data_IF_664639360506
#
_entry.id   IF_664639360506
#
_cell.length_a   1.000
_cell.length_b   1.000
_cell.length_c   1.000
_cell.angle_alpha   90.00
_cell.angle_beta   90.00
_cell.angle_gamma   90.00
#
_symmetry.space_group_name_H-M   'P 1'
#
loop_
_entity.id
_entity.type
_entity.pdbx_description
1 polymer ?
#
# COMPACT_ATOMS: atom_id res chain seq x y z
N UNK A 1 4.38 -5.74 -30.65
CA UNK A 1 5.98 -5.00 -30.01
C UNK A 1 6.75 -4.59 -30.37
N UNK A 2 7.66 -5.30 -31.45
CA UNK A 2 8.70 -4.48 -32.50
C UNK A 2 8.46 -3.26 -33.11
N UNK A 3 7.54 -3.51 -34.29
CA UNK A 3 6.71 -2.55 -34.65
C UNK A 3 6.79 -0.94 -33.52
N UNK A 4 6.08 -1.63 -32.43
CA UNK A 4 5.78 -0.32 -31.83
C UNK A 4 6.91 0.53 -31.15
N UNK A 5 7.63 -0.45 -30.45
CA UNK A 5 9.50 0.18 -30.09
C UNK A 5 9.86 0.84 -31.25
N UNK A 6 9.50 0.43 -32.49
CA UNK A 6 10.51 1.17 -33.27
C UNK A 6 9.82 2.88 -33.71
N UNK A 7 8.67 2.52 -33.86
CA UNK A 7 7.85 3.14 -33.87
C UNK A 7 7.45 4.50 -33.13
N UNK A 8 7.61 4.33 -31.98
CA UNK A 8 7.72 5.30 -30.77
C UNK A 8 9.01 5.72 -30.54
N UNK A 9 9.85 4.93 -30.66
CA UNK A 9 11.63 5.68 -30.86
C UNK A 9 11.95 7.05 -31.84
N UNK A 10 11.78 6.61 -32.88
CA UNK A 10 11.73 7.14 -34.58
C UNK A 10 10.62 8.17 -33.90
N UNK A 11 9.62 8.35 -33.86
CA UNK A 11 8.73 9.51 -33.36
C UNK A 11 9.16 10.54 -32.13
N UNK A 12 10.02 9.70 -30.87
CA UNK A 12 10.40 10.65 -29.98
C UNK A 12 11.94 11.27 -30.78
N UNK A 13 12.66 10.43 -31.51
CA UNK A 13 13.84 11.27 -31.95
C UNK A 13 13.92 12.54 -32.50
N UNK A 14 13.03 12.35 -33.41
CA UNK A 14 12.37 13.26 -34.37
C UNK A 14 11.85 14.66 -33.67
N UNK A 15 11.27 14.27 -32.34
CA UNK A 15 10.41 15.30 -31.41
C UNK A 15 12.06 15.97 -30.48
N UNK A 16 12.91 15.11 -30.18
CA UNK A 16 14.15 15.72 -29.15
C UNK A 16 14.92 16.28 -30.21
N UNK A 17 14.96 16.11 -31.44
CA UNK A 17 15.66 17.07 -32.74
C UNK A 17 15.09 18.45 -32.62
N UNK A 18 13.64 18.13 -33.05
CA UNK A 18 12.58 19.18 -33.36
C UNK A 18 12.52 20.45 -32.31
N UNK A 19 12.65 19.97 -31.48
CA UNK A 19 12.65 21.03 -29.97
C UNK A 19 13.88 21.17 -29.07
N UNK A 20 15.05 20.94 -29.80
CA UNK A 20 16.37 21.20 -29.73
C UNK A 20 16.59 19.96 -28.32
N UNK A 21 16.42 19.10 -27.90
CA UNK A 21 16.22 18.32 -26.33
C UNK A 21 17.65 17.31 -26.93
N UNK A 22 17.79 16.85 -27.68
CA UNK A 22 18.99 15.97 -28.28
C UNK A 22 20.16 16.10 -27.85
N UNK A 23 20.61 17.71 -27.59
CA UNK A 23 21.97 17.86 -27.09
C UNK A 23 22.21 17.84 -25.83
N UNK A 24 21.45 18.30 -24.88
CA UNK A 24 21.09 18.25 -23.64
C UNK A 24 21.18 16.79 -22.70
N UNK A 25 22.59 15.87 -23.31
CA UNK A 25 22.70 15.24 -22.06
C UNK A 25 22.52 15.36 -20.39
N UNK A 26 21.20 15.14 -20.22
CA UNK A 26 21.42 15.16 -18.14
C UNK A 26 21.88 14.12 -18.14
N UNK A 27 22.20 13.83 -17.01
CA UNK A 27 22.62 13.08 -16.75
C UNK A 27 21.92 11.85 -15.78
N UNK A 28 21.79 10.81 -15.63
CA UNK A 28 20.63 10.39 -15.31
C UNK A 28 19.08 10.26 -16.10
N UNK A 29 18.74 11.64 -16.42
CA UNK A 29 17.45 11.91 -16.93
C UNK A 29 16.94 10.89 -17.81
N UNK A 30 16.06 10.17 -17.67
CA UNK A 30 14.92 9.95 -18.73
C UNK A 30 13.57 10.41 -19.12
N UNK A 31 12.88 9.96 -20.34
CA UNK A 31 11.17 9.80 -20.91
C UNK A 31 10.75 9.92 -19.71
N UNK A 32 10.52 9.36 -18.55
CA UNK A 32 9.97 9.19 -17.36
C UNK A 32 10.22 9.46 -16.20
N UNK A 33 9.49 9.98 -15.12
CA UNK A 33 9.90 10.49 -14.05
C UNK A 33 8.40 9.57 -13.01
N UNK A 34 9.23 8.86 -11.85
CA UNK A 34 8.87 7.63 -11.43
C UNK A 34 8.26 8.96 -10.19
N UNK A 35 7.38 8.87 -9.01
CA UNK A 35 7.10 10.02 -7.92
C UNK A 35 6.46 8.88 -7.21
N UNK A 36 6.99 8.85 -5.97
CA UNK A 36 6.23 8.10 -5.07
C UNK A 36 6.52 8.90 -3.44
N UNK A 37 5.11 9.13 -2.67
CA UNK A 37 5.11 9.61 -1.44
C UNK A 37 4.26 10.71 -1.58
N UNK A 38 3.80 11.39 -2.95
CA UNK A 38 2.93 12.27 -3.02
C UNK A 38 1.37 12.18 -4.01
N UNK A 39 0.26 12.70 -3.03
CA UNK A 39 -1.21 12.91 -3.66
C UNK A 39 -1.48 13.26 -5.50
N UNK A 40 -1.98 12.49 -5.84
CA UNK A 40 -2.50 12.94 -7.42
C UNK A 40 -2.26 14.48 -7.82
N UNK A 41 -3.48 14.83 -6.70
CA UNK A 41 -3.80 16.63 -6.88
C UNK A 41 -2.59 17.35 -6.59
N UNK A 42 -1.51 16.97 -5.79
CA UNK A 42 0.47 17.47 -6.06
C UNK A 42 1.26 17.55 -7.22
N UNK A 43 0.99 16.26 -7.61
CA UNK A 43 2.03 15.63 -9.15
C UNK A 43 1.50 16.63 -10.02
N UNK A 44 -0.46 16.81 -10.29
CA UNK A 44 -0.72 17.59 -11.54
C UNK A 44 -0.74 18.58 -11.30
N UNK A 45 -0.73 20.04 -9.67
CA UNK A 45 -0.24 20.79 -9.63
C UNK A 45 1.05 21.63 -10.08
N UNK A 46 1.84 20.54 -9.84
CA UNK A 46 3.17 21.18 -10.22
C UNK A 46 3.80 20.93 -12.03
N UNK A 47 2.95 19.40 -12.39
CA UNK A 47 2.55 19.61 -13.81
C UNK A 47 2.41 20.89 -14.11
N UNK A 48 1.01 21.44 -13.82
CA UNK A 48 0.80 22.58 -14.76
C UNK A 48 1.30 23.92 -14.51
N UNK A 49 2.05 24.34 -13.25
CA UNK A 49 3.19 25.13 -13.35
C UNK A 49 4.20 25.08 -14.06
N UNK A 50 4.77 23.88 -14.21
CA UNK A 50 6.08 23.48 -14.96
C UNK A 50 5.77 24.05 -16.33
N UNK A 51 4.39 23.21 -16.76
CA UNK A 51 4.07 23.33 -18.19
C UNK A 51 3.82 25.20 -18.90
N UNK A 52 3.21 25.76 -17.54
CA UNK A 52 2.82 27.56 -17.86
C UNK A 52 4.67 28.02 -18.05
N UNK A 53 5.43 27.46 -17.32
CA UNK A 53 6.93 27.93 -16.95
C UNK A 53 7.58 27.92 -18.44
N UNK A 54 7.36 26.62 -18.93
CA UNK A 54 8.29 26.19 -20.24
C UNK A 54 7.57 26.68 -21.49
N UNK A 55 6.30 26.94 -21.35
CA UNK A 55 5.13 26.86 -22.75
C UNK A 55 5.16 26.09 -23.44
N UNK A 56 5.77 24.51 -22.76
CA UNK A 56 5.98 23.70 -23.77
C UNK A 56 4.67 22.78 -23.12
N UNK A 57 3.70 21.87 -23.72
CA UNK A 57 2.60 20.89 -23.26
C UNK A 57 3.01 19.86 -23.36
N UNK A 58 4.54 19.17 -22.70
CA UNK A 58 5.43 18.11 -22.90
C UNK A 58 5.06 16.79 -22.09
N UNK A 59 4.14 17.60 -20.77
CA UNK A 59 4.11 16.65 -19.73
C UNK A 59 2.88 16.16 -19.88
N UNK A 60 2.98 14.60 -19.13
CA UNK A 60 1.69 14.06 -19.32
C UNK A 60 1.65 13.08 -17.77
N UNK A 61 0.45 13.02 -16.88
CA UNK A 61 0.41 11.57 -16.11
C UNK A 61 0.17 10.58 -16.52
N UNK A 62 0.99 9.84 -16.65
CA UNK A 62 1.08 8.55 -17.42
C UNK A 62 0.93 6.88 -16.73
N UNK A 63 1.48 7.09 -15.87
CA UNK A 63 0.85 6.02 -15.17
C UNK A 63 0.17 6.58 -13.36
N UNK A 64 -0.93 5.87 -12.87
CA UNK A 64 -1.18 6.07 -11.51
C UNK A 64 -1.01 4.27 -11.01
N UNK A 65 -0.17 4.12 -10.71
CA UNK A 65 0.26 3.03 -9.94
C UNK A 65 -0.21 2.32 -8.33
N UNK A 66 -0.57 3.37 -8.12
CA UNK A 66 -1.06 3.63 -6.29
C UNK A 66 -1.92 5.34 -6.02
N UNK A 67 -2.10 5.07 -4.68
CA UNK A 67 -2.65 6.62 -4.59
C UNK A 67 -2.03 7.45 -4.50
N UNK A 68 -0.53 7.31 -3.84
CA UNK A 68 0.83 8.05 -3.85
C UNK A 68 2.23 7.64 -4.58
N UNK A 69 2.20 6.60 -5.69
CA UNK A 69 2.83 6.21 -6.73
C UNK A 69 2.16 6.43 -8.19
N UNK A 70 2.98 7.35 -8.89
CA UNK A 70 2.81 8.00 -9.99
C UNK A 70 4.16 8.58 -10.99
N UNK A 71 3.45 8.15 -12.23
CA UNK A 71 4.72 8.41 -12.95
C UNK A 71 3.89 9.52 -13.94
N UNK A 72 5.20 10.97 -14.40
CA UNK A 72 4.87 11.85 -15.29
C UNK A 72 5.93 11.57 -16.67
N UNK A 73 5.37 11.58 -17.50
CA UNK A 73 6.17 11.34 -18.76
C UNK A 73 6.39 12.66 -19.42
N UNK A 74 7.36 13.15 -20.22
CA UNK A 74 8.13 14.38 -21.05
C UNK A 74 8.99 14.42 -21.75
N UNK A 75 9.65 15.84 -21.59
CA UNK A 75 11.04 16.00 -22.69
C UNK A 75 12.20 15.81 -20.66
N UNK A 76 13.07 15.55 -21.14
CA UNK A 76 14.36 15.16 -19.78
C UNK A 76 14.15 16.83 -18.94
N UNK A 77 14.23 17.68 -19.86
CA UNK A 77 14.92 19.07 -19.81
C UNK A 77 13.59 18.89 -18.89
N UNK A 78 12.26 19.12 -19.08
CA UNK A 78 11.17 19.56 -18.73
C UNK A 78 10.64 18.38 -17.53
N UNK A 79 11.19 17.17 -17.39
CA UNK A 79 10.86 16.19 -16.25
C UNK A 79 11.93 16.94 -15.17
N UNK A 80 13.05 17.75 -15.30
CA UNK A 80 14.31 17.52 -14.51
C UNK A 80 13.84 19.06 -13.62
N UNK A 81 12.58 20.04 -14.16
CA UNK A 81 12.57 21.18 -13.56
C UNK A 81 11.09 20.90 -12.83
N UNK A 82 10.11 19.10 -12.90
CA UNK A 82 9.33 18.83 -12.46
C UNK A 82 10.51 18.37 -11.13
N UNK A 83 10.94 17.79 -11.24
CA UNK A 83 11.32 16.97 -10.05
C UNK A 83 12.49 17.84 -9.30
N UNK A 84 13.02 18.65 -9.81
CA UNK A 84 13.23 20.04 -8.51
C UNK A 84 12.51 20.48 -7.65
N UNK A 85 10.53 20.80 -8.58
CA UNK A 85 9.40 21.41 -8.07
C UNK A 85 8.85 20.16 -7.03
N UNK A 86 9.03 19.11 -7.22
CA UNK A 86 8.46 17.98 -6.17
C UNK A 86 9.15 18.03 -5.33
N UNK A 87 10.79 18.03 -5.65
CA UNK A 87 11.48 17.80 -4.33
C UNK A 87 11.37 18.79 -3.17
N UNK A 88 10.86 20.31 -3.47
CA UNK A 88 10.80 20.89 -2.42
C UNK A 88 9.53 20.93 -1.79
N UNK A 89 8.65 19.84 -2.34
CA UNK A 89 7.11 19.34 -1.25
C UNK A 89 7.78 18.14 -0.39
N UNK A 90 8.52 17.90 -0.81
CA UNK A 90 9.02 16.40 0.49
C UNK A 90 9.65 17.25 1.62
N UNK A 91 9.73 15.79 2.55
CA UNK A 91 10.68 16.36 4.16
C UNK A 91 12.31 15.74 3.62
N UNK A 92 13.37 16.68 4.13
CA UNK A 92 14.62 16.26 3.82
C UNK A 92 14.89 14.63 4.18
N UNK A 93 15.53 13.65 3.58
CA UNK A 93 15.60 12.24 3.81
C UNK A 93 15.61 12.47 5.29
N UNK A 94 16.91 13.21 5.84
CA UNK A 94 17.22 12.90 7.17
C UNK A 94 16.74 13.73 8.61
N UNK A 95 15.53 14.66 8.04
CA UNK A 95 14.49 15.26 8.91
C UNK A 95 13.38 14.68 9.82
N UNK A 96 13.61 14.17 10.82
CA UNK A 96 13.01 13.76 11.91
C UNK A 96 12.08 14.41 12.33
N UNK A 97 10.92 13.76 11.90
CA UNK A 97 9.64 14.70 12.15
C UNK A 97 8.59 14.02 13.01
N UNK A 98 9.06 13.31 13.92
CA UNK A 98 8.47 12.41 15.33
C UNK A 98 8.03 13.69 16.17
N UNK A 99 8.64 14.52 16.51
CA UNK A 99 8.07 15.82 16.97
C UNK A 99 7.17 16.97 16.67
N UNK A 100 6.99 16.57 14.95
CA UNK A 100 6.11 17.56 14.84
C UNK A 100 4.78 16.76 14.38
N UNK A 101 3.44 18.01 14.87
CA UNK A 101 2.11 17.29 14.84
C UNK A 101 1.92 16.56 13.13
N UNK A 102 1.38 15.64 13.00
CA UNK A 102 0.72 15.07 11.84
C UNK A 102 0.74 15.53 10.89
N UNK A 103 -0.27 16.37 11.04
CA UNK A 103 -1.14 17.68 10.32
C UNK A 103 -0.07 18.60 9.61
N UNK A 104 0.88 18.90 10.29
CA UNK A 104 2.14 20.37 9.95
C UNK A 104 3.47 19.07 9.17
N UNK A 105 3.09 17.59 9.16
CA UNK A 105 4.75 16.94 8.80
C UNK A 105 4.66 17.37 7.13
N UNK A 106 5.48 17.46 6.39
CA UNK A 106 6.03 16.81 5.49
C UNK A 106 5.65 15.66 4.53
N UNK A 107 5.14 15.52 3.60
CA UNK A 107 5.62 14.21 3.18
C UNK A 107 6.99 13.55 2.58
N UNK A 108 6.85 12.50 2.67
CA UNK A 108 8.69 11.27 3.01
C UNK A 108 8.08 10.56 1.39
N UNK A 109 9.13 10.49 0.28
CA UNK A 109 8.85 9.85 -0.59
C UNK A 109 10.21 9.99 -1.71
N UNK A 110 10.17 9.59 -2.99
CA UNK A 110 11.35 9.82 -3.46
C UNK A 110 11.06 10.22 -5.06
N UNK A 111 12.11 10.31 -6.13
CA UNK A 111 11.60 10.77 -7.16
C UNK A 111 12.95 10.53 -7.92
N UNK A 112 12.18 9.35 -9.11
CA UNK A 112 13.56 8.66 -9.97
C UNK A 112 12.96 8.46 -11.20
N UNK A 113 14.44 8.97 -12.27
CA UNK A 113 14.18 8.36 -13.56
C UNK A 113 13.75 7.03 -13.73
N UNK A 114 13.41 6.66 -14.83
CA UNK A 114 13.22 5.19 -15.44
C UNK A 114 14.15 4.62 -16.15
N UNK A 115 15.03 3.84 -16.57
CA UNK A 115 15.27 3.36 -17.88
C UNK A 115 14.83 3.08 -18.61
N UNK A 116 14.05 4.13 -19.58
CA UNK A 116 13.40 4.09 -20.73
C UNK A 116 14.36 5.30 -22.01
N UNK A 117 13.62 4.41 -23.34
CA UNK A 117 14.16 5.32 -24.49
C UNK A 117 13.39 6.22 -25.41
N UNK A 118 11.92 6.24 -24.82
CA UNK A 118 11.06 6.21 -25.30
C UNK A 118 9.96 6.84 -23.94
N UNK A 119 8.77 7.60 -24.47
CA UNK A 119 7.98 8.69 -23.35
C UNK A 119 6.65 7.18 -23.98
N UNK A 120 6.61 6.55 -23.16
CA UNK A 120 5.07 5.88 -23.24
C UNK A 120 3.81 6.35 -22.27
N UNK A 121 2.90 6.18 -22.96
CA UNK A 121 1.31 6.90 -22.46
C UNK A 121 1.35 8.28 -22.59
N UNK A 122 1.86 9.28 -23.65
CA UNK A 122 1.73 10.42 -23.66
C UNK A 122 1.15 10.64 -25.20
N UNK A 123 0.49 11.81 -25.33
CA UNK A 123 0.39 12.41 -26.77
C UNK A 123 1.92 12.60 -27.22
N UNK A 124 2.75 12.76 -26.59
CA UNK A 124 4.18 13.16 -27.63
C UNK A 124 3.99 11.93 -29.06
N UNK A 125 3.52 10.59 -28.79
CA UNK A 125 3.49 9.33 -29.52
C UNK A 125 2.25 9.32 -30.38
N UNK A 126 1.67 10.41 -30.44
CA UNK A 126 0.39 10.38 -31.24
C UNK A 126 0.91 10.17 -33.07
N UNK A 127 2.01 10.50 -33.53
CA UNK A 127 2.60 10.50 -34.86
C UNK A 127 3.10 9.22 -35.01
N UNK A 128 3.02 8.47 -34.11
CA UNK A 128 3.59 6.88 -34.04
C UNK A 128 2.79 5.94 -34.71
N UNK A 129 1.31 6.63 -34.18
CA UNK A 129 -0.09 5.86 -34.34
C UNK A 129 -0.23 5.42 -35.92
N UNK A 130 -0.27 6.21 -36.45
CA UNK A 130 -0.51 5.48 -37.69
C UNK A 130 0.60 5.08 -38.86
N UNK A 131 1.54 5.11 -38.28
CA UNK A 131 3.09 4.80 -38.77
C UNK A 131 2.69 3.02 -38.26
N UNK A 132 2.58 2.89 -36.98
CA UNK A 132 2.41 1.89 -36.46
C UNK A 132 1.07 0.73 -36.72
N UNK A 133 -0.30 1.57 -37.15
CA UNK A 133 -1.30 0.86 -37.81
C UNK A 133 -0.91 0.42 -38.74
N UNK A 134 -0.12 1.26 -40.16
CA UNK A 134 0.01 0.97 -41.14
C UNK A 134 1.17 -0.32 -41.35
N UNK A 135 2.05 -0.31 -40.32
CA UNK A 135 2.69 -1.90 -40.18
C UNK A 135 2.44 -3.16 -39.84
N UNK A 136 1.06 -2.86 -38.90
CA UNK A 136 0.11 -3.88 -38.73
C UNK A 136 -0.81 -4.72 -40.02
N UNK A 137 -1.25 -3.51 -40.66
CA UNK A 137 -1.83 -3.79 -41.87
C UNK A 137 -0.77 -4.67 -42.84
N UNK A 138 0.55 -4.01 -42.99
CA UNK A 138 1.57 -4.94 -43.59
C UNK A 138 1.91 -6.73 -43.28
N UNK A 139 1.84 -6.48 -41.58
CA UNK A 139 1.81 -7.61 -41.16
C UNK A 139 1.08 -9.04 -41.08
N UNK A 140 -0.44 -8.09 -41.35
CA UNK A 140 -1.75 -8.78 -41.52
C UNK A 140 -1.80 -9.43 -40.10
N UNK A 141 -1.55 -8.54 -38.79
CA UNK A 141 -2.02 -8.89 -37.49
C UNK A 141 -3.36 -8.39 -37.07
N UNK A 142 -4.76 -9.00 -36.65
CA UNK A 142 -5.57 -8.77 -36.31
C UNK A 142 -6.27 -9.40 -35.52
N UNK A 143 -6.88 -9.20 -34.26
CA UNK A 143 -6.97 -9.44 -33.48
C UNK A 143 -8.25 -8.84 -32.81
N UNK A 144 -9.74 -9.47 -33.00
CA UNK A 144 -11.32 -9.51 -32.46
C UNK A 144 -11.23 -9.79 -31.05
N UNK A 145 -12.27 -9.20 -30.48
CA UNK A 145 -12.52 -9.48 -28.84
C UNK A 145 -12.66 -10.56 -28.89
N UNK A 146 -13.94 -11.36 -29.86
CA UNK A 146 -14.33 -12.38 -29.59
C UNK A 146 -13.61 -13.52 -29.50
N UNK A 147 -12.29 -13.49 -30.24
CA UNK A 147 -11.48 -14.40 -30.38
C UNK A 147 -10.86 -14.52 -28.67
N UNK A 148 -10.54 -13.64 -27.85
CA UNK A 148 -9.82 -14.09 -26.46
C UNK A 148 -10.85 -14.82 -25.53
N UNK A 149 -10.40 -15.91 -25.03
CA UNK A 149 -10.91 -16.54 -24.55
C UNK A 149 -10.80 -16.85 -23.17
N UNK A 150 -9.89 -15.88 -22.73
CA UNK A 150 -10.02 -14.79 -21.35
C UNK A 150 -10.21 -13.41 -21.38
N UNK A 151 -11.17 -12.78 -20.35
CA UNK A 151 -10.94 -11.68 -20.18
C UNK A 151 -9.77 -10.98 -19.74
N UNK A 152 -9.65 -9.64 -20.95
CA UNK A 152 -8.24 -9.51 -20.79
C UNK A 152 -8.90 -7.34 -20.75
N UNK A 153 -8.08 -7.08 -19.76
CA UNK A 153 -8.84 -5.79 -19.09
C UNK A 153 -7.67 -4.54 -19.63
N UNK A 154 -8.07 -3.55 -19.98
CA UNK A 154 -7.93 -2.20 -20.52
C UNK A 154 -7.02 -1.81 -19.43
N UNK A 155 -6.16 -1.04 -19.18
CA UNK A 155 -5.63 -0.15 -18.14
C UNK A 155 -6.03 0.97 -17.89
N UNK A 156 -7.00 1.62 -18.11
CA UNK A 156 -7.31 2.89 -18.72
C UNK A 156 -8.70 2.98 -17.16
N UNK A 157 -9.36 3.95 -16.77
CA UNK A 157 -10.21 4.15 -15.62
C UNK A 157 -11.00 3.22 -15.93
N UNK A 158 -11.80 2.71 -17.30
CA UNK A 158 -12.68 1.87 -16.94
C UNK A 158 -12.36 0.39 -17.00
N UNK A 159 -11.07 0.23 -17.37
CA UNK A 159 -11.01 -1.36 -17.38
C UNK A 159 -11.62 -2.01 -18.08
N UNK A 160 -12.20 -1.73 -19.37
CA UNK A 160 -12.81 -2.34 -20.42
C UNK A 160 -12.51 -4.10 -20.50
N UNK A 161 -13.27 -4.72 -20.75
CA UNK A 161 -13.06 -5.91 -20.88
C UNK A 161 -12.82 -6.08 -23.00
N UNK A 162 -11.88 -6.08 -23.54
CA UNK A 162 -11.45 -6.35 -24.60
C UNK A 162 -12.02 -7.49 -25.44
N UNK A 163 -12.43 -8.32 -24.32
CA UNK A 163 -13.75 -9.27 -25.15
C UNK A 163 -14.98 -8.60 -25.92
N UNK A 164 -15.11 -7.33 -25.33
CA UNK A 164 -16.00 -6.75 -26.19
C UNK A 164 -15.91 -5.86 -27.40
N UNK A 165 -14.60 -5.84 -27.79
CA UNK A 165 -14.07 -5.00 -28.20
C UNK A 165 -13.87 -5.73 -30.11
N UNK A 166 -14.31 -4.72 -31.11
CA UNK A 166 -13.90 -5.14 -32.33
C UNK A 166 -12.29 -5.52 -32.98
N UNK A 167 -11.70 -4.28 -32.45
CA UNK A 167 -10.15 -4.35 -32.84
C UNK A 167 -9.32 -4.36 -31.81
N UNK A 168 -8.70 -5.50 -31.12
CA UNK A 168 -7.83 -5.17 -30.10
C UNK A 168 -6.05 -4.63 -30.36
N UNK A 169 -5.66 -4.75 -31.30
CA UNK A 169 -4.91 -4.39 -31.68
C UNK A 169 -4.70 -2.68 -31.58
N UNK A 170 -5.64 -2.15 -32.65
CA UNK A 170 -6.14 -0.30 -32.39
C UNK A 170 -6.02 -0.21 -30.71
N UNK A 171 -6.53 -0.74 -30.27
CA UNK A 171 -6.85 -0.69 -28.65
C UNK A 171 -5.73 -0.87 -27.91
N UNK A 172 -4.76 -1.84 -28.16
CA UNK A 172 -2.96 -2.00 -27.36
C UNK A 172 -2.65 -0.75 -27.98
N UNK A 173 -2.65 -0.43 -29.10
CA UNK A 173 -1.54 0.53 -29.49
C UNK A 173 -1.89 1.69 -29.03
N UNK A 174 -3.20 1.83 -28.73
CA UNK A 174 -3.56 3.58 -27.51
C UNK A 174 -3.03 3.48 -26.20
N UNK A 175 -3.76 1.80 -25.77
CA UNK A 175 -3.47 1.78 -24.40
C UNK A 175 -1.52 2.19 -23.82
N UNK A 176 -0.53 1.73 -25.10
CA UNK A 176 0.78 1.88 -24.36
C UNK A 176 1.26 3.34 -24.64
N UNK A 177 1.06 3.68 -26.32
CA UNK A 177 1.20 4.84 -26.84
C UNK A 177 0.94 6.50 -26.30
N UNK A 178 -0.36 6.08 -25.75
CA UNK A 178 -1.34 7.38 -25.39
C UNK A 178 -2.16 7.33 -24.22
N UNK A 179 -2.53 6.01 -23.78
CA UNK A 179 -3.46 6.51 -22.68
C UNK A 179 -2.73 6.63 -21.26
N UNK A 180 -3.27 7.17 -20.10
CA UNK A 180 -2.82 7.00 -18.96
C UNK A 180 -3.46 5.53 -18.94
N UNK A 181 -2.23 5.07 -17.77
CA UNK A 181 -2.99 3.44 -16.96
C UNK A 181 -3.02 4.26 -15.62
N UNK A 182 -4.27 4.07 -15.46
CA UNK A 182 -5.01 3.67 -13.78
C UNK A 182 -4.89 2.10 -13.20
N UNK A 183 -4.16 1.93 -12.70
CA UNK A 183 -3.53 0.65 -12.38
C UNK A 183 -4.70 0.52 -11.07
N UNK A 184 -5.14 1.18 -10.53
CA UNK A 184 -5.78 1.17 -9.14
C UNK A 184 -7.17 0.81 -9.25
N UNK A 185 -7.35 1.44 -10.51
CA UNK A 185 -9.28 1.23 -10.95
C UNK A 185 -9.03 -0.12 -12.10
N UNK A 186 -8.20 -0.73 -12.28
CA UNK A 186 -7.91 -1.99 -12.87
C UNK A 186 -8.28 -2.80 -11.69
N UNK A 187 -7.24 -3.08 -10.42
CA UNK A 187 -7.49 -3.60 -9.48
C UNK A 187 -8.95 -3.39 -8.84
N UNK A 188 -9.23 -2.77 -8.92
CA UNK A 188 -10.79 -2.30 -8.57
C UNK A 188 -11.91 -3.20 -9.03
N UNK A 189 -11.84 -3.41 -10.55
CA UNK A 189 -12.56 -3.69 -11.53
C UNK A 189 -11.78 -5.62 -11.51
N UNK A 190 -10.81 -5.69 -11.49
CA UNK A 190 -10.58 -7.20 -10.85
C UNK A 190 -11.44 -7.72 -9.67
N UNK A 191 -11.39 -6.67 -8.71
CA UNK A 191 -11.59 -7.12 -7.43
C UNK A 191 -13.22 -7.54 -7.38
N UNK A 192 -14.28 -6.59 -8.64
CA UNK A 192 -15.23 -6.54 -8.80
C UNK A 192 -15.74 -8.13 -9.52
N UNK A 193 -15.02 -8.17 -10.36
CA UNK A 193 -14.74 -9.29 -11.74
C UNK A 193 -14.95 -10.53 -11.12
N UNK A 194 -14.04 -10.81 -10.09
CA UNK A 194 -12.81 -11.92 -9.74
C UNK A 194 -12.69 -12.31 -8.35
N UNK A 195 -13.56 -11.86 -7.54
CA UNK A 195 -13.94 -11.92 -6.14
C UNK A 195 -13.43 -13.36 -5.28
N UNK A 196 -13.30 -14.32 -6.32
CA UNK A 196 -12.92 -15.61 -6.25
C UNK A 196 -11.54 -16.11 -6.14
N UNK A 197 -10.93 -15.26 -7.05
CA UNK A 197 -9.66 -15.21 -7.68
C UNK A 197 -8.85 -15.68 -5.98
N UNK A 198 -7.90 -16.54 -5.44
CA UNK A 198 -7.01 -16.98 -4.63
C UNK A 198 -5.43 -16.38 -4.88
N UNK A 199 -4.90 -16.58 -6.32
CA UNK A 199 -3.91 -16.42 -7.02
C UNK A 199 -3.88 -15.08 -7.74
N UNK A 200 -2.70 -14.36 -8.06
CA UNK A 200 -2.34 -13.83 -9.59
C UNK A 200 -0.51 -14.38 -9.94
N UNK A 201 -0.81 -14.61 -10.95
CA UNK A 201 0.68 -15.39 -11.84
C UNK A 201 0.85 -13.98 -12.35
N UNK A 202 2.15 -13.42 -11.87
CA UNK A 202 3.25 -11.78 -12.13
C UNK A 202 4.30 -12.99 -13.03
N UNK A 203 3.85 -12.73 -14.92
CA UNK A 203 4.94 -13.06 -15.33
C UNK A 203 5.64 -11.91 -16.25
N UNK A 204 5.51 -10.97 -15.44
CA UNK A 204 6.48 -9.52 -16.03
C UNK A 204 7.95 -9.72 -15.49
N UNK A 205 9.01 -8.92 -15.69
CA UNK A 205 10.46 -8.77 -15.92
C UNK A 205 10.34 -8.88 -14.17
N UNK A 206 11.44 -10.06 -13.11
CA UNK A 206 11.85 -9.74 -12.13
C UNK A 206 10.72 -9.50 -11.01
N UNK A 207 10.12 -8.74 -10.21
CA UNK A 207 9.22 -8.71 -9.27
C UNK A 207 8.32 -7.04 -9.63
N UNK A 208 8.72 -6.88 -10.80
CA UNK A 208 8.62 -5.23 -11.25
C UNK A 208 7.15 -4.78 -11.00
N UNK A 209 6.07 -5.74 -11.18
CA UNK A 209 4.94 -5.69 -11.55
C UNK A 209 3.76 -5.53 -10.00
N UNK A 210 4.39 -6.92 -9.47
CA UNK A 210 4.01 -7.67 -8.43
C UNK A 210 4.38 -6.78 -7.55
N UNK A 211 5.36 -5.62 -7.64
CA UNK A 211 5.27 -4.84 -6.12
C UNK A 211 4.56 -3.62 -5.86
N UNK A 212 3.88 -3.56 -7.10
CA UNK A 212 2.70 -1.94 -7.50
C UNK A 212 1.80 -2.62 -6.94
N UNK A 213 1.08 -4.09 -7.06
CA UNK A 213 0.24 -4.59 -6.54
C UNK A 213 0.20 -5.56 -5.38
N UNK A 214 0.99 -5.54 -4.33
CA UNK A 214 1.30 -5.89 -3.02
C UNK A 214 -0.20 -5.53 -2.05
N UNK A 215 0.02 -4.13 -2.04
CA UNK A 215 -1.35 -3.57 -1.44
C UNK A 215 -2.83 -4.27 -1.52
N UNK A 216 -2.93 -4.10 -2.92
CA UNK A 216 -4.17 -4.23 -3.43
C UNK A 216 -4.57 -6.29 -3.09
N UNK A 217 -3.60 -6.67 -3.48
CA UNK A 217 -3.60 -8.25 -3.60
C UNK A 217 -3.70 -8.82 -2.18
N UNK A 218 -2.78 -8.02 -1.19
CA UNK A 218 -3.27 -8.37 0.49
C UNK A 218 -4.36 -8.06 1.51
N UNK A 219 -4.92 -7.06 0.80
CA UNK A 219 -6.52 -6.79 1.38
C UNK A 219 -7.47 -7.53 0.66
N UNK A 220 -7.47 -7.85 -0.86
CA UNK A 220 -8.76 -8.55 -1.23
C UNK A 220 -7.66 -10.30 -0.96
N UNK A 221 -7.13 -10.55 0.21
CA UNK A 221 -6.36 -11.84 0.22
C UNK A 221 -5.90 -12.81 -0.95
N UNK A 222 -5.72 -12.11 -2.28
CA UNK A 222 -4.90 -12.74 -3.02
C UNK A 222 -3.50 -13.01 -2.82
N UNK A 223 -2.97 -14.03 -3.03
CA UNK A 223 -1.55 -14.30 -2.70
C UNK A 223 -0.89 -14.36 -4.65
N UNK A 224 0.05 -13.47 -4.25
CA UNK A 224 0.76 -13.25 -5.94
C UNK A 224 2.34 -14.00 -6.07
N UNK A 225 1.81 -14.87 -6.97
CA UNK A 225 2.98 -15.62 -7.22
C UNK A 225 4.06 -14.94 -8.68
N UNK A 226 5.30 -14.97 -8.37
CA UNK A 226 6.34 -14.63 -9.25
C UNK A 226 6.11 -15.63 -10.18
N UNK A 227 5.78 -15.69 -11.42
CA UNK A 227 5.39 -16.91 -12.43
C UNK A 227 6.89 -16.90 -12.86
N UNK A 228 8.12 -16.86 -12.54
CA UNK A 228 9.29 -16.75 -13.00
C UNK A 228 10.30 -17.99 -12.63
N UNK A 229 11.42 -18.73 -13.50
CA UNK A 229 12.31 -19.79 -13.12
C UNK A 229 13.49 -18.75 -12.23
N UNK A 230 13.30 -17.28 -12.32
CA UNK A 230 14.64 -16.74 -11.68
C UNK A 230 14.30 -16.47 -9.91
N UNK A 231 13.02 -16.85 -9.76
CA UNK A 231 12.58 -16.49 -8.53
C UNK A 231 11.59 -17.95 -7.81
N UNK A 232 12.44 -18.91 -7.78
CA UNK A 232 11.68 -20.60 -7.80
C UNK A 232 11.12 -20.31 -6.16
N UNK A 233 11.81 -20.00 -5.10
CA UNK A 233 11.69 -20.00 -3.36
C UNK A 233 11.83 -18.12 -3.31
N UNK A 234 10.90 -17.58 -2.62
CA UNK A 234 10.82 -16.41 -1.79
C UNK A 234 10.49 -16.50 -0.45
N UNK A 235 11.14 -15.74 -0.21
CA UNK A 235 11.24 -16.03 1.58
C UNK A 235 10.34 -14.91 2.26
N UNK A 236 9.65 -15.51 3.41
CA UNK A 236 8.31 -14.31 3.77
C UNK A 236 9.18 -13.04 4.85
N UNK A 237 8.64 -12.12 4.52
CA UNK A 237 9.08 -10.65 5.18
C UNK A 237 7.85 -10.03 6.03
N UNK A 238 8.39 -9.55 7.40
CA UNK A 238 7.35 -8.85 7.90
C UNK A 238 6.75 -7.53 7.59
N UNK A 239 7.92 -7.08 6.61
CA UNK A 239 7.85 -5.81 5.49
C UNK A 239 6.74 -5.38 4.57
N UNK A 240 6.49 -6.60 3.84
CA UNK A 240 5.68 -6.50 2.75
C UNK A 240 5.01 -7.72 2.91
N UNK A 241 4.09 -7.54 1.74
CA UNK A 241 3.33 -8.68 1.47
C UNK A 241 4.16 -9.46 0.64
N UNK A 242 4.12 -11.26 1.31
CA UNK A 242 4.42 -12.62 0.87
C UNK A 242 4.21 -12.59 -0.48
N UNK A 243 5.05 -12.66 -0.97
CA UNK A 243 5.42 -13.42 -2.20
C UNK A 243 5.15 -14.95 -2.63
N UNK A 244 5.08 -15.65 -3.47
CA UNK A 244 5.42 -16.87 -3.58
C UNK A 244 6.28 -17.20 -4.90
N UNK A 245 7.35 -17.89 -4.91
CA UNK A 245 8.51 -18.23 -5.41
C UNK A 245 7.41 -19.63 -7.01
N UNK A 246 7.92 -19.29 -8.18
CA UNK A 246 6.93 -20.38 -8.71
C UNK A 246 7.40 -22.14 -8.46
N UNK A 247 8.21 -22.48 -8.14
CA UNK A 247 8.79 -23.96 -7.76
C UNK A 247 7.95 -23.85 -6.27
N UNK A 248 7.88 -23.23 -5.41
CA UNK A 248 7.29 -23.10 -4.34
C UNK A 248 5.29 -23.01 -4.48
N UNK A 249 5.07 -22.28 -5.45
CA UNK A 249 3.82 -22.68 -5.65
C UNK A 249 3.43 -23.91 -6.71
N UNK A 250 4.37 -24.01 -7.48
CA UNK A 250 4.07 -25.91 -7.70
C UNK A 250 4.13 -26.84 -7.37
N UNK A 251 4.73 -26.76 -5.64
CA UNK A 251 5.53 -27.79 -4.94
C UNK A 251 4.10 -28.04 -4.12
N UNK A 252 3.37 -26.42 -3.37
CA UNK A 252 2.41 -26.38 -2.86
C UNK A 252 0.99 -26.98 -3.41
N UNK A 253 0.81 -27.03 -4.54
CA UNK A 253 -0.49 -27.32 -5.45
C UNK A 253 -1.04 -28.02 -5.37
N UNK A 254 -0.65 -29.55 -4.67
CA UNK A 254 -1.09 -30.75 -4.76
C UNK A 254 -1.71 -30.78 -3.14
N UNK A 255 -1.77 -29.81 -2.32
CA UNK A 255 -1.96 -29.69 -1.08
C UNK A 255 -2.61 -28.79 -0.63
N UNK A 256 -3.05 -27.25 -1.38
CA UNK A 256 -3.47 -25.98 -1.45
C UNK A 256 -5.05 -26.45 -1.78
N UNK A 257 -5.06 -26.09 0.10
CA UNK A 257 -6.46 -25.80 0.40
C UNK A 257 -6.80 -24.27 0.21
N UNK A 258 -7.87 -23.36 -0.57
CA UNK A 258 -8.14 -22.45 -0.41
C UNK A 258 -8.81 -21.81 1.03
N UNK A 259 -7.92 -20.99 1.09
CA UNK A 259 -8.52 -20.41 2.58
C UNK A 259 -9.09 -18.66 2.64
N UNK A 260 -9.95 -18.39 3.22
CA UNK A 260 -10.29 -17.61 3.62
C UNK A 260 -9.96 -16.43 3.90
N UNK A 261 -9.52 -15.64 2.71
CA UNK A 261 -8.27 -14.68 3.41
C UNK A 261 -7.62 -13.43 3.47
N UNK A 262 -9.19 -12.59 3.10
CA UNK A 262 -9.55 -11.42 2.87
C UNK A 262 -9.21 -11.04 4.67
N UNK A 263 -9.33 -9.35 4.51
CA UNK A 263 -8.92 -8.90 5.78
C UNK A 263 -10.19 -9.07 6.93
N UNK A 264 -11.32 -8.98 5.68
CA UNK A 264 -12.56 -8.49 6.30
C UNK A 264 -13.31 -10.10 6.96
N UNK A 265 -13.15 -11.35 6.36
CA UNK A 265 -13.73 -12.70 6.75
C UNK A 265 -12.15 -13.13 7.94
N UNK A 266 -10.93 -12.28 8.42
CA UNK A 266 -10.15 -13.54 8.96
C UNK A 266 -10.29 -12.46 10.13
N UNK A 267 -11.03 -11.32 10.10
CA UNK A 267 -10.71 -10.12 11.70
C UNK A 267 -11.49 -9.58 11.59
N UNK A 268 -12.64 -9.55 10.68
CA UNK A 268 -14.01 -9.15 10.73
C UNK A 268 -15.09 -9.25 12.05
N UNK A 269 -15.41 -8.25 12.56
CA UNK A 269 -16.52 -8.91 13.96
C UNK A 269 -17.64 -9.83 13.50
N UNK A 270 -17.74 -11.15 13.99
CA UNK A 270 -18.28 -11.97 14.21
C UNK A 270 -19.54 -11.88 14.99
N UNK A 271 -20.89 -12.38 15.50
CA UNK A 271 -21.46 -12.60 16.35
C UNK A 271 -21.92 -14.06 16.56
N UNK A 272 -21.80 -14.85 18.13
CA UNK A 272 -22.24 -15.67 18.55
C UNK A 272 -23.61 -16.30 18.36
N UNK A 273 -24.14 -17.34 18.72
CA UNK A 273 -25.28 -17.68 19.00
C UNK A 273 -25.98 -17.13 20.07
N UNK A 274 -25.63 -16.30 20.84
CA UNK A 274 -25.92 -15.27 21.89
C UNK A 274 -25.96 -14.04 21.72
N UNK A 275 -25.59 -13.59 20.56
CA UNK A 275 -25.84 -12.30 19.84
C UNK A 275 -24.23 -11.48 20.51
N UNK A 276 -23.33 -12.05 21.12
CA UNK A 276 -22.20 -11.33 21.40
C UNK A 276 -21.14 -11.00 20.53
N UNK A 277 -20.58 -10.32 20.38
CA UNK A 277 -19.59 -9.91 19.59
C UNK A 277 -18.28 -11.23 19.82
N UNK A 278 -17.76 -11.36 19.08
CA UNK A 278 -16.56 -12.94 18.85
C UNK A 278 -15.45 -11.81 17.79
N UNK A 279 -14.32 -12.22 18.45
CA UNK A 279 -13.04 -11.19 17.43
C UNK A 279 -11.47 -11.98 18.39
N UNK A 280 -10.67 -11.52 18.13
CA UNK A 280 -9.40 -12.07 18.84
C UNK A 280 -9.49 -11.52 20.36
N UNK A 281 -9.50 -10.46 20.44
CA UNK A 281 -9.52 -9.48 22.12
C UNK A 281 -10.89 -10.69 22.76
N UNK A 282 -12.29 -11.01 22.49
CA UNK A 282 -13.30 -11.75 22.97
C UNK A 282 -12.24 -12.63 23.31
N UNK A 283 -11.88 -13.77 22.31
CA UNK A 283 -11.42 -14.85 22.77
C UNK A 283 -10.12 -15.00 23.69
N UNK A 284 -9.47 -13.85 23.52
CA UNK A 284 -8.16 -13.73 24.51
C UNK A 284 -8.53 -13.44 25.76
N UNK A 285 -9.77 -12.44 26.35
CA UNK A 285 -9.64 -12.12 27.42
C UNK A 285 -10.93 -12.74 27.90
N UNK A 286 -12.00 -13.22 26.91
CA UNK A 286 -13.14 -13.50 27.34
C UNK A 286 -14.15 -12.53 27.72
N UNK A 287 -13.76 -11.33 27.58
CA UNK A 287 -14.44 -9.76 27.77
C UNK A 287 -15.18 -8.88 26.28
N UNK A 288 -15.95 -8.11 26.47
CA UNK A 288 -16.62 -7.03 25.38
C UNK A 288 -15.12 -6.46 24.59
N UNK A 289 -14.94 -6.36 23.08
CA UNK A 289 -13.87 -5.59 22.73
C UNK A 289 -13.89 -4.36 22.79
N UNK A 290 -13.82 -3.88 24.08
CA UNK A 290 -13.80 -2.36 24.41
C UNK A 290 -12.92 -2.44 26.10
N UNK A 291 -12.54 -1.19 26.26
CA UNK A 291 -11.55 -1.62 27.60
C UNK A 291 -11.77 -0.18 27.65
N UNK A 292 -10.89 -0.07 29.54
CA UNK A 292 -10.59 1.22 29.89
C UNK A 292 -9.67 1.60 30.36
N UNK A 293 -8.37 1.58 29.05
CA UNK A 293 -7.19 2.14 29.45
C UNK A 293 -6.66 2.58 31.13
N UNK A 294 -5.68 2.91 31.38
CA UNK A 294 -4.43 2.92 32.80
C UNK A 294 -4.56 4.47 32.14
N UNK A 295 -5.38 5.37 32.86
CA UNK A 295 -5.04 6.75 33.22
C UNK A 295 -4.97 7.56 34.48
N UNK A 296 -3.91 8.10 34.63
CA UNK A 296 -3.23 8.24 35.64
C UNK A 296 -4.02 9.18 36.82
N UNK A 297 -5.02 10.06 36.36
CA UNK A 297 -5.71 10.82 37.27
C UNK A 297 -7.31 9.83 37.40
N UNK A 298 -7.17 9.20 36.74
CA UNK A 298 -8.95 8.43 36.00
C UNK A 298 -9.14 7.09 36.78
N UNK A 299 -7.94 6.17 36.87
CA UNK A 299 -7.76 5.00 37.37
C UNK A 299 -6.47 4.38 37.82
N UNK A 300 -6.19 5.60 39.32
CA UNK A 300 -5.25 5.36 40.09
C UNK A 300 -5.50 5.08 41.39
N UNK A 301 -4.79 6.10 41.99
CA UNK A 301 -5.39 5.94 43.85
C UNK A 301 -7.08 6.19 43.65
N UNK A 302 -7.31 7.71 43.49
CA UNK A 302 -8.89 7.69 43.56
C UNK A 302 -9.80 6.89 42.82
N UNK A 303 -8.84 6.57 41.63
CA UNK A 303 -9.55 5.80 40.73
C UNK A 303 -10.24 3.95 41.00
N UNK A 304 -10.22 3.88 41.90
CA UNK A 304 -9.79 1.72 42.50
C UNK A 304 -11.72 1.38 42.32
N UNK A 305 -12.10 2.30 42.75
CA UNK A 305 -13.44 2.15 42.57
C UNK A 305 -14.20 2.30 41.57
N UNK A 306 -13.82 2.95 40.78
CA UNK A 306 -14.04 3.19 39.13
C UNK A 306 -13.55 1.62 37.85
N UNK A 307 -12.16 1.39 38.49
CA UNK A 307 -11.79 0.29 37.90
C UNK A 307 -12.39 -0.84 38.26
N UNK A 308 -12.98 -1.20 39.72
CA UNK A 308 -13.75 -1.94 40.42
C UNK A 308 -14.88 -2.49 39.43
N UNK A 309 -15.73 -1.05 39.78
CA UNK A 309 -17.21 -1.53 39.02
C UNK A 309 -16.99 -2.14 37.46
N UNK A 310 -15.76 -1.10 36.74
CA UNK A 310 -15.75 -1.75 35.38
C UNK A 310 -15.52 -3.22 35.10
N UNK A 311 -14.74 -3.46 35.96
CA UNK A 311 -14.46 -4.94 35.60
C UNK A 311 -15.80 -5.96 36.49
N UNK A 312 -16.47 -5.26 37.65
CA UNK A 312 -17.34 -6.41 37.89
C UNK A 312 -18.89 -5.70 37.13
N UNK A 313 -18.91 -4.98 36.22
CA UNK A 313 -19.81 -4.91 34.55
C UNK A 313 -19.28 -5.85 33.85
N UNK A 314 -18.09 -6.61 33.82
CA UNK A 314 -17.77 -7.49 32.70
C UNK A 314 -16.80 -6.73 31.86
N UNK A 315 -16.25 -5.87 31.70
CA UNK A 315 -15.49 -5.15 31.10
C UNK A 315 -13.85 -5.15 31.28
N UNK A 316 -13.08 -4.86 30.61
CA UNK A 316 -11.68 -4.73 30.95
C UNK A 316 -11.15 -3.48 31.49
N UNK A 317 -10.63 -3.01 32.34
CA UNK A 317 -10.13 -2.17 32.80
C UNK A 317 -9.06 -1.99 33.76
N UNK A 318 -8.00 -1.07 33.23
CA UNK A 318 -7.06 -1.18 33.89
C UNK A 318 -6.24 0.23 35.09
N UNK A 319 -6.08 -0.71 36.40
CA UNK A 319 -5.43 -0.06 37.14
C UNK A 319 -4.09 0.78 36.76
N UNK A 320 -4.03 2.08 36.87
CA UNK A 320 -3.30 2.97 36.50
C UNK A 320 -1.98 3.34 37.89
N UNK A 321 -0.52 2.21 37.43
CA UNK A 321 0.42 2.42 38.08
C UNK A 321 0.91 3.67 38.40
N UNK A 322 0.78 4.66 37.64
CA UNK A 322 1.41 6.34 37.33
C UNK A 322 1.68 7.24 38.76
N UNK A 323 0.27 6.82 39.54
CA UNK A 323 0.01 7.19 40.65
C UNK A 323 0.72 6.96 41.73
N UNK A 324 0.81 5.47 42.06
CA UNK A 324 1.13 4.64 43.10
C UNK A 324 2.62 4.87 43.05
N UNK A 325 3.36 5.72 43.31
CA UNK A 325 4.39 6.31 43.54
C UNK A 325 5.43 5.57 44.90
N UNK A 326 4.59 4.37 45.27
CA UNK A 326 5.65 4.11 46.73
C UNK A 326 5.64 2.38 47.02
N UNK A 327 5.84 1.76 46.86
CA UNK A 327 5.50 -0.03 47.21
C UNK A 327 4.77 -0.72 47.87
N UNK A 328 4.13 0.66 48.80
CA UNK A 328 2.90 0.38 49.83
C UNK A 328 1.52 0.68 49.10
N UNK A 329 1.64 2.19 48.69
CA UNK A 329 0.62 2.33 48.12
C UNK A 329 0.47 1.49 47.08
N UNK A 330 1.22 0.90 46.10
CA UNK A 330 1.10 0.13 44.68
C UNK A 330 0.32 -1.25 45.89
N UNK A 331 0.72 -2.07 46.65
CA UNK A 331 0.46 -2.99 47.18
C UNK A 331 -1.10 -2.58 47.51
N UNK A 332 -0.98 -2.11 48.55
CA UNK A 332 -2.06 -1.22 49.60
C UNK A 332 -3.77 -1.09 47.82
N UNK A 333 -2.97 -0.46 46.98
CA UNK A 333 -4.32 -0.27 46.11
C UNK A 333 -4.69 -1.01 45.13
N UNK A 334 -3.42 -2.28 45.18
CA UNK A 334 -3.78 -3.27 44.16
C UNK A 334 -4.24 -4.70 44.93
N UNK A 335 -4.43 -4.68 46.08
CA UNK A 335 -5.67 -5.08 47.32
C UNK A 335 -6.75 -4.57 47.53
N UNK A 336 -7.35 -3.46 47.09
CA UNK A 336 -7.96 -2.58 47.97
C UNK A 336 -8.89 -3.32 46.29
N UNK A 337 -8.52 -3.22 45.19
CA UNK A 337 -9.50 -3.24 43.69
C UNK A 337 -9.19 -5.28 43.71
N UNK A 338 -8.66 -5.87 44.39
CA UNK A 338 -8.95 -7.01 44.34
C UNK A 338 -10.02 -7.55 45.48
N UNK A 339 -10.01 -6.94 46.69
CA UNK A 339 -10.86 -6.71 47.76
C UNK A 339 -12.48 -6.53 47.07
N UNK A 340 -12.46 -5.62 45.85
CA UNK A 340 -13.79 -4.92 45.14
C UNK A 340 -14.36 -5.57 43.72
N UNK A 341 -13.48 -6.28 43.56
CA UNK A 341 -13.78 -7.28 42.09
C UNK A 341 -14.68 -8.88 42.69
N UNK A 342 -15.50 -9.04 41.67
CA UNK A 342 -16.31 -10.20 42.05
C UNK A 342 -15.11 -11.16 41.86
N UNK A 343 -15.50 -12.71 42.38
CA UNK A 343 -14.63 -13.70 42.11
C UNK A 343 -14.35 -14.35 41.11
N UNK A 344 -13.15 -14.80 40.58
CA UNK A 344 -12.69 -15.23 39.30
C UNK A 344 -12.45 -14.07 38.06
N UNK A 345 -12.34 -12.79 38.46
CA UNK A 345 -11.91 -11.93 37.92
C UNK A 345 -10.22 -11.38 38.14
N UNK A 346 -10.05 -11.25 36.47
CA UNK A 346 -8.35 -10.96 36.65
C UNK A 346 -7.88 -9.28 36.73
N UNK A 347 -6.77 -9.11 37.60
CA UNK A 347 -6.55 -7.63 37.45
C UNK A 347 -5.52 -7.31 36.12
N UNK A 348 -5.66 -6.11 35.76
CA UNK A 348 -4.36 -5.62 34.74
C UNK A 348 -3.91 -4.22 35.53
N UNK A 349 -2.99 -3.92 34.86
CA UNK A 349 -2.18 -2.76 35.77
C UNK A 349 -1.15 -2.18 34.54
N UNK A 350 -1.58 -0.99 34.20
CA UNK A 350 -0.83 -0.05 33.55
C UNK A 350 0.23 0.83 34.13
N UNK A 351 1.88 0.19 33.59
CA UNK A 351 2.99 0.73 34.57
C UNK A 351 3.37 1.50 33.18
N UNK A 352 4.29 2.45 33.73
CA UNK A 352 5.03 3.84 32.80
C UNK A 352 6.46 3.12 32.87
N UNK A 353 6.49 2.66 31.34
CA UNK A 353 7.91 2.50 31.37
C UNK A 353 9.19 3.53 31.17
N UNK A 354 8.90 4.45 31.05
CA UNK A 354 9.33 5.97 31.07
C UNK A 354 9.92 6.17 31.92
N UNK A 355 9.22 5.78 33.36
CA UNK A 355 9.48 5.76 35.06
C UNK A 355 10.50 4.87 35.49
N UNK A 356 11.40 4.71 35.35
CA UNK A 356 12.39 3.80 35.52
C UNK A 356 12.36 3.67 37.21
N UNK A 357 12.31 4.53 37.92
CA UNK A 357 12.05 4.40 39.37
C UNK A 357 10.88 3.80 39.86
N UNK A 358 9.46 3.75 39.79
CA UNK A 358 8.87 3.23 39.32
C UNK A 358 8.45 1.68 38.81
N UNK A 359 9.60 1.35 38.01
CA UNK A 359 8.84 0.25 37.12
C UNK A 359 9.64 -0.49 38.20
N UNK A 360 11.09 -0.10 38.44
CA UNK A 360 12.24 -0.74 39.40
C UNK A 360 11.60 -1.36 40.24
N UNK A 361 10.28 -0.83 40.96
CA UNK A 361 10.03 -1.97 42.11
C UNK A 361 8.06 -2.51 41.56
N UNK A 362 7.49 -1.58 40.97
CA UNK A 362 6.24 -1.99 40.32
C UNK A 362 6.33 -3.24 39.61
N UNK A 363 7.32 -3.77 38.32
CA UNK A 363 7.45 -4.97 38.06
C UNK A 363 7.49 -5.92 38.69
N UNK A 364 8.68 -6.64 39.64
CA UNK A 364 9.25 -6.95 40.56
C UNK A 364 7.87 -7.67 41.47
N UNK A 365 7.32 -6.36 41.96
CA UNK A 365 6.01 -6.45 42.58
C UNK A 365 4.87 -7.62 42.32
N UNK A 366 4.49 -6.74 40.50
CA UNK A 366 3.86 -7.85 39.92
C UNK A 366 3.61 -9.05 39.91
N UNK A 367 5.21 -9.75 39.63
CA UNK A 367 5.35 -10.81 39.60
C UNK A 367 5.51 -11.64 40.93
N UNK A 368 5.99 -11.18 42.29
CA UNK A 368 5.39 -11.22 43.38
C UNK A 368 4.30 -11.74 43.74
N UNK A 369 3.05 -10.29 43.40
CA UNK A 369 1.91 -10.82 43.88
C UNK A 369 1.18 -11.92 42.96
N UNK A 370 1.49 -11.94 41.49
CA UNK A 370 1.21 -13.29 41.03
C UNK A 370 1.51 -14.45 41.37
N UNK A 371 2.55 -14.77 42.02
CA UNK A 371 3.10 -15.72 42.41
C UNK A 371 2.31 -16.39 43.78
N UNK A 372 1.94 -15.25 44.56
CA UNK A 372 0.74 -15.23 45.61
C UNK A 372 -0.59 -15.46 45.32
N UNK A 373 -0.86 -15.71 43.98
CA UNK A 373 -2.38 -15.26 43.42
C UNK A 373 -3.19 -14.28 43.46
N UNK A 374 -2.57 -13.07 43.02
CA UNK A 374 -3.42 -12.01 43.45
C UNK A 374 -3.62 -12.13 42.03
#
# INVERSE_FOLDING_TARGET
>A
MFWQGLRAQETYDQLLTQYKQDGKKMENAGPMLAVRGLKKEHVLKAIEVAQRRTKTPDLQLSLINASDMMNVTGFPATLTLLKQALEGLFAKPDANQTRIPHSQRKPTGSLSFLPLSAPFHTPLLAEAKPKLVQDVQRVKCAIKGSQLQVPVYTTNAEATNLQTVDDVIDELINMQLLQLVDWTATWAKIAEHHSNATHILEFGPDLGVAKLSDKFAEGLGIEVVIATAKHPVMSTSTKYAPHIGLQQFIDAAPTFTPAEATWSKKFGPQVTASGKLYNRFTRALNKPPVMVAGMTPTTSLEGIDLVAAIQNAGFHGELAAGGLSRPSIFEDAVNELVSKIKPGLGIAINMLYLNAKQWGFQFPMVLRMRRSGV
#
